data_IF_602281562019
#
_entry.id   IF_602281562019
#
_cell.length_a   1.000
_cell.length_b   1.000
_cell.length_c   1.000
_cell.angle_alpha   90.00
_cell.angle_beta   90.00
_cell.angle_gamma   90.00
#
_symmetry.space_group_name_H-M   'P 1'
#
loop_
_entity.id
_entity.type
_entity.pdbx_description
1 polymer ?
#
# COMPACT_ATOMS: atom_id res chain seq x y z
N UNK A 1 -51.74 -8.16 -9.12
CA UNK A 1 -52.31 -7.24 -8.05
C UNK A 1 -50.60 -6.20 -7.77
N UNK A 2 -50.75 -5.14 -8.25
CA UNK A 2 -49.31 -4.23 -8.20
C UNK A 2 -49.80 -3.78 -7.04
N UNK A 3 -48.58 -3.29 -5.85
CA UNK A 3 -48.36 -2.72 -5.16
C UNK A 3 -47.15 -2.24 -5.15
N UNK A 4 -46.53 -1.02 -5.45
CA UNK A 4 -45.39 -0.22 -5.53
C UNK A 4 -45.61 0.92 -4.52
N UNK A 5 -44.71 1.36 -3.43
CA UNK A 5 -44.66 2.46 -2.89
C UNK A 5 -44.84 2.27 -1.13
N UNK A 6 -43.09 2.21 -0.98
CA UNK A 6 -43.49 3.13 0.64
C UNK A 6 -42.11 3.63 0.83
N UNK A 7 -41.81 4.81 0.18
CA UNK A 7 -41.09 6.02 0.12
C UNK A 7 -39.74 5.65 1.29
N UNK A 8 -38.95 5.99 0.26
CA UNK A 8 -37.19 6.77 1.07
C UNK A 8 -37.47 7.64 1.87
N UNK A 9 -36.95 8.00 3.31
CA UNK A 9 -36.91 8.59 4.28
C UNK A 9 -36.51 8.35 5.55
N UNK A 10 -35.40 8.12 5.76
CA UNK A 10 -34.79 7.94 7.58
C UNK A 10 -33.46 7.54 7.55
N UNK A 11 -32.73 9.05 7.10
CA UNK A 11 -31.53 9.65 7.47
C UNK A 11 -31.51 9.34 9.02
N UNK A 12 -30.83 8.51 9.55
CA UNK A 12 -30.14 8.20 10.73
C UNK A 12 -28.68 7.46 10.63
N UNK A 13 -27.86 9.16 10.24
CA UNK A 13 -26.01 8.91 10.03
C UNK A 13 -25.51 7.79 11.22
N UNK A 14 -25.65 6.50 11.11
CA UNK A 14 -24.76 6.22 11.54
C UNK A 14 -23.13 6.42 10.72
N UNK A 15 -22.53 7.38 10.98
CA UNK A 15 -21.06 7.49 10.95
C UNK A 15 -20.25 6.28 11.29
N UNK A 16 -20.69 4.94 10.86
CA UNK A 16 -20.23 3.69 11.63
C UNK A 16 -18.74 3.94 10.98
N UNK A 17 -18.07 3.87 12.05
CA UNK A 17 -16.52 4.16 12.26
C UNK A 17 -16.56 2.36 11.81
N UNK A 18 -16.31 1.90 10.27
CA UNK A 18 -15.72 0.48 9.91
C UNK A 18 -14.35 1.10 10.49
N UNK A 19 -13.85 -0.29 10.70
CA UNK A 19 -12.42 -0.42 11.31
C UNK A 19 -12.01 -0.70 9.74
N UNK A 20 -10.45 -0.28 9.39
CA UNK A 20 -10.17 -0.79 8.47
C UNK A 20 -9.98 -1.82 8.39
N UNK A 21 -9.73 -3.27 7.82
CA UNK A 21 -9.62 -4.17 7.94
C UNK A 21 -8.65 -3.90 8.42
N UNK A 22 -7.69 -5.17 9.71
CA UNK A 22 -6.68 -4.60 10.12
C UNK A 22 -5.29 -5.77 8.73
N UNK A 23 -4.58 -4.60 8.59
CA UNK A 23 -3.88 -5.11 7.15
C UNK A 23 -2.67 -6.05 8.06
N UNK A 24 -2.77 -6.97 7.67
CA UNK A 24 -2.05 -8.03 8.31
C UNK A 24 -0.44 -8.14 7.77
N UNK A 25 0.51 -7.41 8.02
CA UNK A 25 1.61 -7.92 7.42
C UNK A 25 2.14 -8.79 7.40
N UNK A 26 2.64 -9.43 6.09
CA UNK A 26 3.56 -10.99 5.78
C UNK A 26 4.48 -10.75 6.47
N UNK A 27 5.57 -11.11 7.27
CA UNK A 27 7.06 -11.59 7.08
C UNK A 27 7.48 -12.26 6.11
N UNK A 28 8.56 -12.02 5.82
CA UNK A 28 9.47 -12.47 4.45
C UNK A 28 10.71 -12.55 5.06
N UNK A 29 11.35 -13.72 4.98
CA UNK A 29 13.16 -13.61 5.33
C UNK A 29 13.59 -13.61 3.99
N UNK A 30 14.41 -12.91 3.47
CA UNK A 30 15.35 -12.93 2.13
C UNK A 30 16.40 -12.58 2.23
N UNK A 31 17.70 -13.49 1.99
CA UNK A 31 19.28 -12.99 1.70
C UNK A 31 19.21 -12.06 1.08
N UNK A 32 20.21 -10.84 1.59
CA UNK A 32 20.52 -10.02 0.90
C UNK A 32 21.96 -9.92 0.87
N UNK A 33 22.47 -9.39 -0.25
CA UNK A 33 24.42 -9.03 -0.66
C UNK A 33 24.53 -7.97 0.46
N UNK A 34 25.86 -8.01 0.84
CA UNK A 34 26.20 -7.24 1.77
C UNK A 34 25.61 -6.13 0.76
N UNK A 35 26.26 -5.42 -0.21
CA UNK A 35 25.84 -4.15 -0.76
C UNK A 35 24.85 -3.76 -0.97
N UNK A 36 23.16 -4.33 -1.27
CA UNK A 36 21.96 -4.70 -1.08
C UNK A 36 21.94 -3.59 0.33
N UNK A 37 22.35 -4.47 1.28
CA UNK A 37 21.99 -4.43 2.95
C UNK A 37 22.33 -2.65 3.12
N UNK A 38 23.58 -2.76 2.85
CA UNK A 38 24.20 -1.37 2.45
C UNK A 38 23.34 -0.41 2.02
N UNK A 39 23.32 -0.47 0.99
CA UNK A 39 21.73 0.33 0.01
C UNK A 39 20.94 0.81 0.79
N UNK A 40 20.37 -0.28 1.12
CA UNK A 40 19.21 -0.02 2.30
C UNK A 40 19.42 0.77 3.32
N UNK A 41 20.62 0.57 3.91
CA UNK A 41 20.59 1.54 5.04
C UNK A 41 21.00 2.77 4.72
N UNK A 42 21.80 2.88 3.89
CA UNK A 42 22.25 4.32 3.09
C UNK A 42 20.48 5.30 2.75
N UNK A 43 19.91 4.58 1.75
CA UNK A 43 18.77 5.13 1.47
C UNK A 43 17.91 5.39 3.12
N UNK A 44 17.57 4.47 3.89
CA UNK A 44 16.86 5.01 5.06
C UNK A 44 17.70 6.35 5.56
N UNK A 45 18.98 6.46 5.98
CA UNK A 45 19.17 7.59 6.66
C UNK A 45 19.18 8.96 5.82
N UNK A 46 19.35 8.54 4.55
CA UNK A 46 19.43 9.94 3.71
C UNK A 46 17.82 10.62 3.88
N UNK A 47 16.71 9.69 3.98
CA UNK A 47 15.25 9.85 3.89
C UNK A 47 14.87 9.80 5.31
N UNK A 48 15.48 9.85 6.36
CA UNK A 48 15.27 9.77 8.06
C UNK A 48 14.13 8.72 8.13
N UNK A 49 14.18 7.71 7.87
CA UNK A 49 13.30 6.63 7.80
C UNK A 49 13.73 5.90 9.25
N UNK A 50 12.68 5.41 9.94
CA UNK A 50 12.66 4.79 11.41
C UNK A 50 13.31 3.35 11.38
N UNK A 51 12.77 2.92 9.93
CA UNK A 51 13.05 1.13 10.36
C UNK A 51 13.42 0.79 8.98
N UNK A 52 14.34 -0.43 8.83
CA UNK A 52 14.82 -0.68 7.69
C UNK A 52 13.53 -1.84 6.83
N UNK A 53 12.78 -2.22 7.58
CA UNK A 53 11.31 -2.72 7.04
C UNK A 53 10.47 -1.71 5.92
N UNK A 54 10.75 -0.55 6.67
CA UNK A 54 9.69 0.79 6.30
C UNK A 54 10.68 1.43 4.62
N UNK A 55 12.25 1.31 4.67
CA UNK A 55 12.69 1.36 3.31
C UNK A 55 12.62 0.54 2.80
N UNK A 56 12.47 -0.77 3.37
CA UNK A 56 12.29 -1.78 2.05
C UNK A 56 11.13 -1.77 0.96
N UNK A 57 9.94 -1.67 1.91
CA UNK A 57 8.74 -1.35 2.12
C UNK A 57 8.70 -0.52 0.52
N UNK A 58 9.19 1.11 0.73
CA UNK A 58 9.51 2.14 -0.05
C UNK A 58 10.37 2.27 -1.49
N UNK A 59 11.29 1.19 -1.30
CA UNK A 59 12.27 0.82 -2.42
C UNK A 59 11.55 -0.12 -3.76
N UNK A 60 10.63 -1.26 -2.87
CA UNK A 60 10.10 -1.92 -3.37
C UNK A 60 8.88 -1.22 -3.98
N UNK A 61 7.92 -0.32 -3.35
CA UNK A 61 7.13 0.33 -4.39
C UNK A 61 7.87 1.44 -5.35
N UNK A 62 8.91 2.04 -5.14
CA UNK A 62 9.22 2.65 -6.29
C UNK A 62 9.72 1.83 -7.31
N UNK A 63 9.77 0.79 -7.09
CA UNK A 63 10.80 -0.41 -8.18
C UNK A 63 9.44 -0.77 -9.06
N UNK A 64 8.19 -1.35 -8.10
CA UNK A 64 7.01 -1.48 -9.04
C UNK A 64 6.33 -0.71 -9.30
N UNK A 65 6.84 0.89 -9.35
CA UNK A 65 5.95 1.70 -10.16
C UNK A 65 6.81 1.98 -11.16
N UNK A 66 8.47 2.05 -11.28
CA UNK A 66 8.73 2.16 -12.19
C UNK A 66 8.56 1.00 -13.21
N UNK A 67 8.78 -0.30 -13.04
CA UNK A 67 8.46 -1.32 -13.90
C UNK A 67 7.39 -1.19 -14.64
N UNK A 68 5.70 -1.02 -13.54
CA UNK A 68 4.67 -0.69 -14.39
C UNK A 68 4.48 0.91 -15.28
N UNK A 69 5.37 1.87 -15.19
CA UNK A 69 4.93 3.22 -16.24
C UNK A 69 6.43 2.72 -17.63
N UNK A 70 7.18 2.44 -17.41
CA UNK A 70 8.65 1.30 -18.13
C UNK A 70 7.30 0.34 -19.12
N UNK A 71 6.66 -0.60 -18.94
CA UNK A 71 5.62 -1.27 -19.43
C UNK A 71 4.61 -0.64 -20.00
N UNK A 72 3.97 0.52 -19.67
CA UNK A 72 2.91 1.48 -20.58
C UNK A 72 3.24 1.96 -21.20
N UNK A 73 4.65 2.19 -21.71
CA UNK A 73 5.59 3.10 -22.48
C UNK A 73 5.72 2.78 -23.64
N UNK A 74 6.07 1.53 -23.79
CA UNK A 74 6.17 0.04 -24.89
C UNK A 74 5.33 -0.08 -25.31
N UNK A 75 3.93 0.09 -24.71
CA UNK A 75 3.02 -0.33 -25.39
C UNK A 75 1.90 0.51 -25.90
N UNK A 76 2.58 1.84 -26.19
CA UNK A 76 1.85 3.31 -27.10
C UNK A 76 2.27 3.76 -28.21
#
# INVERSE_FOLDING_TARGET
>A
MAYILMVNTASMGHIGNMPNPPTFTVKKLIALTPEMAQQVSTYRFDHRIASEAEAIRRLIEAGLRAEGEARDEGRR
#
